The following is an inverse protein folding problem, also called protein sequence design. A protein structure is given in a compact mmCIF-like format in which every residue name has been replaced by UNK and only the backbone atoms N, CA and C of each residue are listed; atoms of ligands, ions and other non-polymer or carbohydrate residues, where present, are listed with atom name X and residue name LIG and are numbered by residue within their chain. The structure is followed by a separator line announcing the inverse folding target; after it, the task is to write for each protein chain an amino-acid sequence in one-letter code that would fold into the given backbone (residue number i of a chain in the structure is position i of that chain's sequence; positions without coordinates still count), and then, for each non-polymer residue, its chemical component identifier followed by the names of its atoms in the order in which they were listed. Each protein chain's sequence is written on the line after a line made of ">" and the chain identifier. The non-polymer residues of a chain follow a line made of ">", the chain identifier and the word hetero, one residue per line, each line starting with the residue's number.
data_IF_079182716782
#
_entry.id   IF_079182716782
#
_cell.length_a   1.000
_cell.length_b   1.000
_cell.length_c   1.000
_cell.angle_alpha   90.00
_cell.angle_beta   90.00
_cell.angle_gamma   90.00
#
_symmetry.space_group_name_H-M   'P 1'
#
loop_
_entity.id
_entity.type
_entity.pdbx_description
1 polymer ?
#
# COMPACT_ATOMS: atom_id res chain seq x y z
N UNK A 1 -26.60 -58.53 -44.51
CA UNK A 1 -27.33 -59.26 -42.94
C UNK A 1 -28.27 -58.65 -42.29
N UNK A 2 -29.40 -59.04 -41.80
CA UNK A 2 -30.25 -58.60 -40.92
C UNK A 2 -30.17 -57.30 -40.21
N UNK A 3 -30.40 -56.26 -40.36
CA UNK A 3 -31.99 -55.72 -39.29
C UNK A 3 -31.71 -56.27 -37.66
N UNK A 4 -32.26 -55.51 -36.63
CA UNK A 4 -32.88 -54.57 -36.53
C UNK A 4 -32.95 -53.47 -35.43
N UNK A 5 -33.41 -52.20 -35.67
CA UNK A 5 -35.05 -51.74 -35.25
C UNK A 5 -34.96 -51.51 -33.75
N UNK A 6 -35.16 -50.03 -32.85
CA UNK A 6 -36.37 -49.20 -32.84
C UNK A 6 -36.00 -47.84 -32.51
N UNK A 7 -35.91 -46.86 -33.43
CA UNK A 7 -37.50 -45.65 -33.53
C UNK A 7 -38.17 -45.36 -32.53
N UNK A 8 -38.25 -44.29 -32.23
CA UNK A 8 -38.46 -42.81 -32.48
C UNK A 8 -39.43 -42.37 -31.76
N UNK A 9 -39.01 -40.71 -31.26
CA UNK A 9 -40.16 -40.32 -30.69
C UNK A 9 -39.54 -38.44 -31.06
N UNK A 10 -40.62 -37.63 -31.38
CA UNK A 10 -40.26 -36.27 -31.91
C UNK A 10 -40.81 -35.16 -31.02
N UNK A 11 -40.35 -34.50 -30.12
CA UNK A 11 -41.40 -33.18 -30.29
C UNK A 11 -40.38 -31.57 -30.17
N UNK A 12 -41.14 -30.94 -30.96
CA UNK A 12 -40.46 -29.48 -31.78
C UNK A 12 -41.64 -28.91 -31.30
N UNK A 13 -42.04 -27.50 -30.93
CA UNK A 13 -41.49 -26.05 -30.78
C UNK A 13 -41.15 -25.77 -29.86
N UNK A 14 -41.24 -24.43 -29.03
CA UNK A 14 -41.15 -22.95 -30.30
C UNK A 14 -39.21 -22.61 -29.56
N UNK A 15 -38.84 -21.61 -29.78
CA UNK A 15 -38.96 -20.28 -30.67
C UNK A 15 -38.86 -19.22 -29.93
N UNK A 16 -38.26 -18.04 -30.11
CA UNK A 16 -38.46 -16.28 -29.70
C UNK A 16 -37.32 -16.16 -28.84
N UNK A 17 -36.73 -15.40 -28.24
CA UNK A 17 -36.58 -13.77 -28.92
C UNK A 17 -34.86 -13.37 -28.72
N UNK A 18 -34.55 -13.00 -29.76
CA UNK A 18 -33.81 -12.06 -29.92
C UNK A 18 -34.32 -10.61 -29.26
N UNK A 19 -33.31 -9.83 -28.32
CA UNK A 19 -33.32 -8.68 -27.41
C UNK A 19 -32.57 -8.33 -27.95
N UNK A 20 -32.32 -6.90 -29.30
CA UNK A 20 -31.13 -6.31 -29.44
C UNK A 20 -31.35 -5.07 -28.77
N UNK A 21 -30.49 -4.89 -27.96
CA UNK A 21 -30.56 -3.42 -26.98
C UNK A 21 -29.91 -2.50 -28.46
N UNK A 22 -31.24 -1.58 -28.93
CA UNK A 22 -30.42 -0.63 -29.97
C UNK A 22 -30.43 0.32 -28.62
N UNK A 23 -29.09 1.69 -28.94
CA UNK A 23 -28.50 2.77 -28.31
C UNK A 23 -29.47 3.97 -28.92
N UNK A 24 -30.50 4.23 -27.53
CA UNK A 24 -31.05 5.77 -27.56
C UNK A 24 -29.71 6.42 -26.87
N UNK A 25 -28.69 7.48 -27.55
CA UNK A 25 -28.08 8.47 -27.36
C UNK A 25 -29.35 9.85 -27.25
N UNK A 26 -29.68 10.20 -26.22
CA UNK A 26 -30.13 11.43 -26.63
C UNK A 26 -29.27 12.43 -25.91
N UNK A 27 -28.69 13.59 -25.83
CA UNK A 27 -27.78 14.64 -25.07
C UNK A 27 -28.22 15.57 -24.88
N UNK A 28 -29.16 15.83 -23.35
CA UNK A 28 -29.73 17.00 -23.21
C UNK A 28 -28.75 18.30 -22.17
N UNK A 29 -28.12 19.07 -22.89
CA UNK A 29 -27.10 19.91 -22.06
C UNK A 29 -27.67 20.49 -21.49
N UNK A 30 -27.61 20.88 -19.91
CA UNK A 30 -28.44 21.93 -19.23
C UNK A 30 -27.40 23.47 -19.18
N UNK A 31 -27.71 24.05 -19.59
CA UNK A 31 -26.84 25.70 -19.29
C UNK A 31 -27.50 25.79 -17.84
N UNK A 32 -25.81 26.07 -17.56
CA UNK A 32 -26.05 26.89 -16.05
C UNK A 32 -25.69 28.01 -15.83
N UNK A 33 -26.65 29.29 -15.35
CA UNK A 33 -26.71 30.52 -15.49
C UNK A 33 -25.70 30.82 -14.76
N UNK A 34 -24.67 31.64 -14.75
CA UNK A 34 -23.71 32.46 -14.45
C UNK A 34 -24.58 33.22 -13.29
N UNK A 35 -24.22 33.33 -11.77
CA UNK A 35 -24.57 34.36 -11.00
C UNK A 35 -23.30 35.40 -10.74
N UNK A 36 -23.15 36.67 -10.78
CA UNK A 36 -22.33 37.42 -10.55
C UNK A 36 -23.10 38.58 -8.70
N UNK A 37 -22.06 38.19 -7.84
CA UNK A 37 -22.04 39.26 -6.95
C UNK A 37 -20.33 39.63 -6.53
N UNK A 38 -19.93 40.23 -7.06
CA UNK A 38 -19.71 41.58 -6.57
C UNK A 38 -19.38 41.69 -5.15
N UNK A 39 -18.19 41.96 -4.38
CA UNK A 39 -17.30 42.03 -3.73
C UNK A 39 -18.00 43.98 -3.15
N UNK A 40 -17.88 44.60 -2.28
CA UNK A 40 -17.68 45.21 -1.58
C UNK A 40 -16.47 45.85 -0.92
N UNK A 41 -15.54 46.46 -0.69
CA UNK A 41 -13.98 46.67 -0.07
C UNK A 41 -14.32 47.23 1.31
N UNK A 42 -13.16 46.91 2.49
CA UNK A 42 -12.74 48.05 3.34
C UNK A 42 -13.23 48.43 4.17
N UNK A 43 -12.96 48.62 5.92
CA UNK A 43 -12.66 49.77 6.50
C UNK A 43 -11.52 49.32 7.24
N UNK A 44 -10.51 50.07 7.06
CA UNK A 44 -9.19 50.24 8.33
C UNK A 44 -9.95 50.55 9.74
N UNK A 45 -9.06 49.97 10.56
CA UNK A 45 -9.13 50.76 12.16
C UNK A 45 -7.42 51.14 12.23
N UNK A 46 -6.93 52.04 13.55
CA UNK A 46 -6.11 52.76 13.62
C UNK A 46 -5.60 51.83 14.91
N UNK A 47 -4.13 52.26 14.74
CA UNK A 47 -3.16 51.95 16.03
C UNK A 47 -3.78 52.82 17.33
N UNK A 48 -3.28 51.66 18.46
CA UNK A 48 -2.91 52.75 19.43
C UNK A 48 -1.94 51.74 19.95
N UNK A 49 -1.08 52.53 20.58
CA UNK A 49 0.11 51.89 21.37
C UNK A 49 0.19 52.63 22.65
N UNK A 50 0.84 51.59 24.08
CA UNK A 50 1.50 52.54 25.15
C UNK A 50 2.78 51.71 25.54
N UNK A 51 3.49 52.43 25.33
CA UNK A 51 4.81 52.97 26.21
C UNK A 51 5.47 51.78 27.28
N UNK A 52 6.73 51.81 27.16
CA UNK A 52 7.74 51.36 27.98
C UNK A 52 7.76 52.29 28.91
N UNK A 53 8.52 51.02 30.53
CA UNK A 53 8.97 51.47 31.42
C UNK A 53 9.96 50.68 31.47
N UNK A 54 10.97 51.23 32.67
CA UNK A 54 12.49 50.16 32.47
C UNK A 54 12.70 49.42 32.83
N UNK A 55 13.55 48.19 32.39
CA UNK A 55 14.07 47.43 33.57
C UNK A 55 15.66 47.62 33.20
N UNK A 56 15.94 47.54 35.32
CA UNK A 56 17.16 47.96 35.84
C UNK A 56 17.52 46.65 35.97
N UNK A 57 19.19 46.73 35.90
CA UNK A 57 19.98 45.69 35.48
C UNK A 57 20.79 45.29 37.59
N UNK A 58 20.48 44.05 37.02
CA UNK A 58 21.46 43.50 38.87
C UNK A 58 22.50 43.21 38.61
N UNK A 59 23.84 43.38 38.62
CA UNK A 59 24.74 42.54 38.50
C UNK A 59 25.14 41.44 39.71
N UNK A 60 25.54 39.87 39.10
CA UNK A 60 26.55 39.22 40.08
C UNK A 60 26.92 39.41 41.05
N UNK A 61 26.73 38.19 42.00
CA UNK A 61 27.58 37.42 42.69
C UNK A 61 27.03 36.07 42.99
N UNK A 62 28.17 35.11 43.12
CA UNK A 62 28.33 34.02 42.28
C UNK A 62 28.34 32.72 43.93
N UNK A 63 28.24 31.11 42.58
CA UNK A 63 28.83 30.07 43.22
C UNK A 63 27.68 29.34 43.90
N UNK A 64 27.01 28.48 42.88
CA UNK A 64 26.80 27.48 43.18
C UNK A 64 27.30 26.37 42.52
N UNK A 65 27.96 25.21 41.99
CA UNK A 65 28.58 24.25 41.14
C UNK A 65 28.05 23.57 40.14
N UNK A 66 27.81 23.81 39.22
CA UNK A 66 27.18 22.95 37.89
C UNK A 66 27.69 21.78 37.83
N UNK A 67 27.14 20.57 37.79
CA UNK A 67 27.37 18.93 37.22
C UNK A 67 27.29 19.32 36.07
N UNK A 68 28.83 19.39 35.02
CA UNK A 68 28.08 19.08 33.89
C UNK A 68 27.64 17.67 33.39
N UNK A 69 26.28 17.21 33.88
CA UNK A 69 26.28 16.09 33.14
C UNK A 69 26.22 15.85 31.16
N UNK A 70 26.87 15.31 31.68
CA UNK A 70 27.80 14.89 29.40
C UNK A 70 26.35 14.28 29.41
N UNK A 71 26.15 14.77 28.05
CA UNK A 71 25.00 13.61 27.45
C UNK A 71 25.46 12.24 27.25
N UNK A 72 25.07 11.36 27.93
CA UNK A 72 25.01 9.62 27.86
C UNK A 72 24.93 9.42 26.40
N UNK A 73 26.14 9.47 25.56
CA UNK A 73 26.25 8.95 24.17
C UNK A 73 25.80 7.56 24.22
N UNK A 74 24.16 7.60 23.57
CA UNK A 74 23.54 6.08 23.69
C UNK A 74 24.52 5.65 22.41
N UNK A 75 24.86 4.10 22.80
CA UNK A 75 25.95 3.34 21.88
C UNK A 75 25.15 3.66 20.54
N UNK A 76 25.57 4.30 19.74
CA UNK A 76 25.20 3.98 18.48
C UNK A 76 24.81 2.50 17.90
N UNK A 77 23.74 2.04 17.37
CA UNK A 77 23.30 0.86 17.13
C UNK A 77 23.64 0.05 16.17
N UNK A 78 24.75 -0.03 15.72
CA UNK A 78 25.94 -0.20 14.28
C UNK A 78 25.52 -1.07 13.54
N UNK A 79 24.39 -2.11 14.28
CA UNK A 79 24.26 -3.50 13.78
C UNK A 79 22.69 -3.70 13.96
N UNK A 80 21.83 -3.99 12.75
CA UNK A 80 20.49 -4.20 13.13
C UNK A 80 20.35 -5.91 12.76
N UNK A 81 19.70 -6.52 13.33
CA UNK A 81 19.85 -8.35 12.76
C UNK A 81 18.57 -8.21 12.51
N UNK A 82 17.24 -8.07 12.72
CA UNK A 82 16.59 -8.04 12.46
C UNK A 82 15.16 -6.79 11.86
N UNK A 83 14.19 -7.07 10.62
CA UNK A 83 13.32 -6.12 10.38
C UNK A 83 12.36 -5.56 11.54
N UNK A 84 12.16 -6.54 12.79
CA UNK A 84 11.35 -6.10 13.72
C UNK A 84 12.11 -4.59 14.30
N UNK A 85 13.83 -4.63 14.37
CA UNK A 85 13.92 -3.76 15.22
C UNK A 85 14.20 -2.29 14.04
N UNK A 86 13.79 -2.05 13.04
CA UNK A 86 13.30 -1.25 12.33
C UNK A 86 11.66 -0.77 12.02
N UNK A 87 10.82 -2.12 11.73
CA UNK A 87 9.70 -1.56 11.52
C UNK A 87 8.93 -2.42 12.79
N UNK A 88 7.44 -1.80 13.16
CA UNK A 88 6.41 -2.40 14.13
C UNK A 88 5.53 -3.61 13.55
N UNK A 89 6.63 -4.76 13.39
CA UNK A 89 5.89 -5.98 12.85
C UNK A 89 5.04 -6.81 14.27
N UNK A 90 4.77 -6.07 15.24
CA UNK A 90 3.77 -6.78 16.09
C UNK A 90 2.21 -6.98 15.46
N UNK A 91 1.53 -6.21 15.04
CA UNK A 91 0.32 -6.73 14.01
C UNK A 91 0.80 -7.30 12.45
N UNK A 92 1.83 -7.59 12.53
CA UNK A 92 1.87 -8.67 10.71
C UNK A 92 2.39 -10.02 11.47
N UNK A 93 1.56 -10.78 10.04
CA UNK A 93 2.49 -11.77 9.64
C UNK A 93 3.26 -11.54 8.22
N UNK A 94 4.72 -12.61 8.13
CA UNK A 94 4.87 -12.33 6.91
C UNK A 94 5.25 -13.68 6.03
N UNK A 95 4.55 -13.44 4.36
CA UNK A 95 4.53 -14.22 3.54
C UNK A 95 5.75 -14.65 2.74
N UNK A 96 6.19 -15.80 2.92
CA UNK A 96 7.70 -15.79 1.79
C UNK A 96 7.34 -16.46 0.75
N UNK A 97 8.75 -16.12 -0.35
CA UNK A 97 8.24 -16.61 -1.39
C UNK A 97 9.07 -18.07 -1.53
N UNK A 98 9.00 -18.93 -0.64
CA UNK A 98 9.54 -19.81 -0.08
C UNK A 98 8.54 -21.02 0.57
N UNK A 99 8.92 -22.06 0.22
CA UNK A 99 7.68 -22.97 1.14
C UNK A 99 7.64 -24.04 -0.14
N UNK A 100 6.48 -24.93 0.44
CA UNK A 100 5.99 -26.37 -0.28
C UNK A 100 5.05 -25.26 -1.52
N UNK A 101 4.74 -25.91 -2.74
CA UNK A 101 3.97 -25.78 -4.05
C UNK A 101 2.59 -25.54 -3.34
N UNK A 102 2.22 -24.34 -3.88
CA UNK A 102 0.93 -23.67 -3.43
C UNK A 102 0.70 -23.31 -1.97
N UNK A 103 1.66 -23.63 -1.15
CA UNK A 103 1.67 -22.99 0.52
C UNK A 103 2.78 -22.66 0.88
N UNK A 104 3.18 -21.30 0.63
CA UNK A 104 4.08 -20.32 0.77
C UNK A 104 4.53 -20.51 2.45
N UNK A 105 5.80 -20.37 2.88
CA UNK A 105 5.75 -20.37 4.41
C UNK A 105 5.06 -18.66 4.97
N UNK A 106 4.26 -18.75 5.75
CA UNK A 106 3.77 -17.99 7.05
C UNK A 106 4.81 -17.95 8.07
N UNK A 107 5.33 -16.68 8.15
CA UNK A 107 5.90 -15.97 10.13
C UNK A 107 5.11 -14.93 10.57
N UNK A 108 4.62 -15.91 11.83
CA UNK A 108 3.92 -14.74 12.81
C UNK A 108 4.65 -14.83 13.88
N UNK A 109 3.36 -13.78 14.51
CA UNK A 109 3.65 -13.26 16.65
C UNK A 109 5.38 -13.55 16.64
N UNK A 110 5.34 -13.85 17.92
CA UNK A 110 6.89 -13.95 18.46
C UNK A 110 8.38 -14.53 17.61
N UNK A 111 8.30 -15.22 16.64
CA UNK A 111 8.62 -15.71 15.22
C UNK A 111 9.04 -15.05 14.86
N UNK A 112 7.89 -13.79 14.76
CA UNK A 112 8.38 -12.78 13.50
C UNK A 112 9.20 -11.94 13.94
N UNK A 113 9.18 -11.33 15.61
CA UNK A 113 10.15 -10.48 16.03
C UNK A 113 11.25 -10.92 15.94
N UNK A 114 11.83 -11.76 15.66
CA UNK A 114 13.48 -12.66 15.53
C UNK A 114 13.79 -13.11 14.73
N UNK A 115 13.01 -12.99 13.41
CA UNK A 115 13.24 -13.36 11.75
C UNK A 115 13.76 -12.35 10.75
N UNK A 116 15.00 -13.26 10.41
CA UNK A 116 15.34 -12.95 9.03
C UNK A 116 14.88 -14.00 7.89
N UNK A 117 15.07 -14.04 6.88
CA UNK A 117 15.61 -14.69 5.57
C UNK A 117 15.87 -14.07 4.48
N UNK A 118 17.66 -14.28 4.21
CA UNK A 118 17.94 -13.81 3.20
C UNK A 118 17.82 -14.63 2.14
N UNK A 119 17.20 -13.83 0.75
CA UNK A 119 17.60 -12.06 0.16
C UNK A 119 15.87 -12.05 0.44
N UNK A 120 14.73 -12.15 1.13
CA UNK A 120 13.68 -12.03 0.54
C UNK A 120 12.92 -11.36 1.51
N UNK A 121 13.53 -11.17 3.56
CA UNK A 121 12.95 -10.27 4.05
C UNK A 121 14.58 -10.22 5.06
N UNK A 122 14.45 -8.83 4.73
CA UNK A 122 15.66 -8.39 5.95
C UNK A 122 15.94 -7.20 6.24
N UNK A 123 17.12 -6.96 7.71
CA UNK A 123 17.28 -5.37 7.40
C UNK A 123 17.92 -4.82 6.57
N UNK A 124 18.23 -4.06 6.36
CA UNK A 124 19.74 -3.50 5.21
C UNK A 124 20.26 -2.87 5.88
N UNK A 125 21.88 -3.48 5.06
CA UNK A 125 22.95 -2.80 5.46
C UNK A 125 23.14 -1.12 6.52
N UNK A 126 21.93 -0.29 6.06
CA UNK A 126 22.29 1.00 6.59
C UNK A 126 21.49 0.93 8.02
N UNK A 127 20.48 -0.28 8.24
CA UNK A 127 19.80 -0.21 9.47
C UNK A 127 19.07 1.01 9.68
N UNK A 128 17.60 1.19 8.47
CA UNK A 128 16.90 2.76 7.80
C UNK A 128 15.86 1.64 7.33
N UNK A 129 16.01 0.95 6.71
CA UNK A 129 14.80 -0.11 5.93
C UNK A 129 15.13 -1.06 6.13
N UNK A 130 13.92 -2.00 5.79
CA UNK A 130 13.87 -3.67 5.49
C UNK A 130 13.37 -3.78 3.98
N UNK A 131 14.28 -4.59 3.77
CA UNK A 131 14.31 -5.57 2.26
C UNK A 131 13.02 -6.67 1.95
N UNK A 132 12.22 -6.39 1.19
CA UNK A 132 11.17 -7.26 0.36
C UNK A 132 11.11 -7.72 -0.70
N UNK A 133 11.93 -9.16 -1.21
CA UNK A 133 12.39 -9.32 -2.24
C UNK A 133 11.85 -10.66 -2.37
N UNK A 134 10.76 -10.77 -3.66
CA UNK A 134 10.25 -11.85 -4.71
C UNK A 134 10.83 -12.00 -6.06
N UNK A 135 11.24 -13.08 -6.14
CA UNK A 135 11.73 -13.77 -7.35
C UNK A 135 10.82 -14.26 -7.95
N UNK A 136 10.77 -14.32 -9.82
CA UNK A 136 9.88 -14.78 -10.67
C UNK A 136 9.22 -16.88 -10.48
N UNK A 137 10.59 -17.57 -9.95
CA UNK A 137 10.65 -18.79 -9.57
C UNK A 137 9.79 -19.20 -8.48
N UNK A 138 9.74 -17.94 -7.84
CA UNK A 138 8.94 -18.14 -6.43
C UNK A 138 7.89 -18.38 -5.99
N UNK A 139 7.72 -19.62 -4.69
CA UNK A 139 6.42 -19.84 -4.16
C UNK A 139 4.81 -19.00 -4.15
N UNK A 140 3.82 -19.51 -4.83
CA UNK A 140 3.06 -18.58 -4.77
C UNK A 140 1.69 -18.95 -4.04
N UNK A 141 0.86 -18.87 -3.72
CA UNK A 141 -0.51 -19.12 -2.87
C UNK A 141 -1.39 -20.08 -4.03
N UNK A 142 -2.24 -20.47 -3.26
CA UNK A 142 -2.93 -21.49 -4.18
C UNK A 142 -4.01 -20.22 -5.39
N UNK A 143 -4.62 -19.61 -4.70
CA UNK A 143 -5.07 -18.44 -5.53
C UNK A 143 -4.23 -17.03 -6.23
N UNK A 144 -3.19 -17.22 -6.14
CA UNK A 144 -2.68 -16.49 -6.63
C UNK A 144 -1.71 -16.91 -7.97
N UNK A 145 -0.91 -16.86 -9.06
CA UNK A 145 0.10 -17.38 -10.37
C UNK A 145 1.34 -15.79 -9.75
N UNK A 146 1.22 -15.39 -8.44
CA UNK A 146 2.55 -14.62 -8.72
C UNK A 146 2.59 -14.66 -7.08
N UNK A 147 4.75 -14.61 -7.28
CA UNK A 147 5.11 -14.81 -5.87
C UNK A 147 5.42 -13.35 -4.81
N UNK A 148 5.70 -13.26 -3.80
CA UNK A 148 5.43 -12.49 -2.83
C UNK A 148 6.20 -12.91 -1.61
N UNK A 149 6.76 -11.55 -0.99
CA UNK A 149 7.41 -11.16 0.00
C UNK A 149 6.85 -10.05 0.76
N UNK A 150 5.72 -10.28 1.70
CA UNK A 150 4.88 -9.15 1.86
C UNK A 150 4.31 -9.81 3.14
N UNK A 151 4.28 -8.65 4.16
CA UNK A 151 3.09 -8.24 5.11
C UNK A 151 1.80 -8.54 5.25
N UNK A 152 1.00 -9.30 5.88
CA UNK A 152 -0.37 -9.43 5.61
C UNK A 152 -0.88 -8.94 7.76
N UNK A 153 -1.54 -7.60 7.63
CA UNK A 153 -1.96 -6.83 9.02
C UNK A 153 -2.50 -7.97 9.45
N UNK A 154 -2.67 -7.87 10.83
CA UNK A 154 -2.68 -8.58 11.99
C UNK A 154 -3.83 -8.29 12.89
N UNK A 155 -4.01 -8.36 14.08
CA UNK A 155 -4.64 -7.73 15.39
C UNK A 155 -4.19 -8.73 16.58
N UNK A 156 -4.61 -8.00 17.60
CA UNK A 156 -4.15 -8.66 19.21
C UNK A 156 -2.62 -9.41 19.01
N UNK A 157 -1.85 -8.34 18.56
CA UNK A 157 -0.31 -8.60 18.83
C UNK A 157 0.22 -9.95 17.74
N UNK A 158 -0.47 -10.06 16.60
CA UNK A 158 -0.07 -10.87 15.56
C UNK A 158 -0.97 -12.32 15.72
N UNK A 159 -1.82 -12.12 16.91
CA UNK A 159 -2.59 -13.75 16.66
C UNK A 159 -4.14 -13.65 16.30
N UNK A 160 -4.22 -12.91 15.55
CA UNK A 160 -5.32 -13.09 14.95
C UNK A 160 -5.62 -11.81 13.49
N UNK A 161 -6.22 -12.90 12.53
CA UNK A 161 -6.49 -11.84 11.54
C UNK A 161 -6.91 -10.78 11.50
N UNK A 162 -6.70 -9.49 11.33
CA UNK A 162 -7.20 -8.10 10.82
C UNK A 162 -8.04 -8.34 9.89
N UNK A 163 -9.38 -7.84 10.35
CA UNK A 163 -10.70 -7.63 9.11
C UNK A 163 -11.36 -6.83 9.41
N UNK A 164 -11.04 -5.63 8.94
CA UNK A 164 -11.93 -4.20 9.34
C UNK A 164 -13.06 -3.82 8.50
N UNK A 165 -13.95 -2.78 8.48
CA UNK A 165 -15.03 -2.15 7.91
C UNK A 165 -14.60 -1.03 7.67
N UNK A 166 -14.39 -0.55 6.50
CA UNK A 166 -14.81 0.98 6.06
C UNK A 166 -15.39 1.82 6.09
N UNK A 167 -16.90 1.11 7.04
CA UNK A 167 -17.98 2.18 7.48
C UNK A 167 -17.86 2.59 8.90
N UNK A 168 -17.21 1.45 9.74
CA UNK A 168 -17.25 1.23 11.15
C UNK A 168 -16.08 2.53 12.21
N UNK A 169 -14.81 2.64 11.54
CA UNK A 169 -13.79 3.33 12.17
C UNK A 169 -13.13 3.84 11.01
N UNK A 170 -12.32 4.58 11.32
CA UNK A 170 -10.92 5.04 10.79
C UNK A 170 -9.63 4.08 10.51
N UNK A 171 -9.43 3.72 9.52
CA UNK A 171 -8.49 2.80 9.24
C UNK A 171 -7.28 2.85 8.32
N UNK A 172 -6.32 3.13 8.63
CA UNK A 172 -4.78 3.72 7.83
C UNK A 172 -3.72 2.91 7.81
N UNK A 173 -3.08 3.19 6.66
CA UNK A 173 -1.57 2.88 6.86
C UNK A 173 -0.81 3.40 6.07
N UNK A 174 -0.10 3.64 6.61
CA UNK A 174 1.31 4.65 6.22
C UNK A 174 2.92 3.82 5.76
N UNK A 175 2.88 3.84 4.61
CA UNK A 175 4.61 3.45 4.07
C UNK A 175 5.20 4.52 3.92
N UNK A 176 6.20 4.20 4.04
CA UNK A 176 7.63 4.94 3.16
C UNK A 176 8.73 4.26 2.96
N UNK A 177 8.67 4.41 1.43
CA UNK A 177 9.49 2.99 0.89
C UNK A 177 10.33 3.24 -0.37
N UNK A 178 10.73 2.39 -0.71
CA UNK A 178 11.58 2.51 -2.52
C UNK A 178 10.98 1.47 -3.05
N UNK A 179 11.07 1.13 -4.51
CA UNK A 179 10.66 -0.01 -5.00
C UNK A 179 12.47 0.13 -6.00
N UNK A 180 13.08 -1.13 -5.32
CA UNK A 180 14.67 -0.82 -6.24
C UNK A 180 14.97 -1.93 -7.05
N UNK A 181 14.21 -2.73 -7.44
CA UNK A 181 14.39 -3.89 -8.38
C UNK A 181 12.81 -4.26 -9.01
N UNK A 182 13.02 -5.21 -10.67
CA UNK A 182 11.71 -5.27 -11.17
C UNK A 182 12.06 -6.18 -12.14
N UNK A 183 11.02 -7.57 -12.52
CA UNK A 183 11.61 -8.31 -13.36
C UNK A 183 11.80 -8.38 -14.40
N UNK A 184 12.75 -8.96 -15.10
CA UNK A 184 13.44 -8.52 -16.24
C UNK A 184 12.65 -8.35 -17.68
N UNK A 185 11.51 -8.59 -17.78
CA UNK A 185 10.53 -8.81 -18.94
C UNK A 185 9.13 -8.04 -18.69
N UNK A 186 8.78 -8.95 -17.57
CA UNK A 186 7.43 -7.88 -17.22
C UNK A 186 7.36 -7.46 -15.69
N UNK A 187 8.48 -6.20 -16.05
CA UNK A 187 8.89 -5.26 -14.73
C UNK A 187 7.64 -4.52 -14.30
N UNK A 188 7.13 -5.58 -13.24
CA UNK A 188 6.01 -5.14 -12.84
C UNK A 188 5.79 -5.64 -11.32
N UNK A 189 4.94 -4.72 -10.36
CA UNK A 189 5.69 -4.98 -9.00
C UNK A 189 4.54 -4.31 -7.92
N UNK A 190 3.77 -4.71 -7.14
CA UNK A 190 2.85 -4.56 -6.53
C UNK A 190 3.88 -3.80 -4.90
N UNK A 191 3.63 -2.82 -4.26
CA UNK A 191 4.29 -2.03 -3.05
C UNK A 191 3.68 -1.77 -2.07
N UNK A 192 1.76 -1.94 -2.04
CA UNK A 192 1.67 -1.60 -0.73
C UNK A 192 -0.17 -1.63 -1.19
N UNK A 193 -1.08 -2.34 -0.34
CA UNK A 193 -2.46 -2.68 -0.88
C UNK A 193 -3.63 -2.39 0.20
N UNK A 194 -4.40 -2.26 -0.44
CA UNK A 194 -6.09 -2.59 0.91
C UNK A 194 -6.57 -4.04 -0.17
N UNK A 195 -6.54 -5.13 0.41
CA UNK A 195 -7.83 -6.52 0.01
C UNK A 195 -8.52 -6.86 0.74
N UNK A 196 -9.42 -7.53 0.63
CA UNK A 196 -10.69 -7.75 1.11
C UNK A 196 -10.63 -9.18 1.05
N UNK A 197 -12.30 -10.06 1.25
CA UNK A 197 -12.13 -11.78 1.30
C UNK A 197 -11.81 -11.85 0.17
N UNK A 198 -11.91 -10.86 -0.74
CA UNK A 198 -12.75 -11.78 -2.33
C UNK A 198 -11.07 -11.43 -3.35
N UNK A 199 -10.67 -10.31 -3.56
CA UNK A 199 -9.56 -10.03 -4.16
C UNK A 199 -9.47 -8.50 -3.73
N UNK A 200 -7.97 -7.95 -4.11
CA UNK A 200 -7.14 -6.97 -3.94
C UNK A 200 -8.49 -5.87 -4.25
N UNK A 201 -8.61 -4.73 -3.53
CA UNK A 201 -9.70 -4.01 -3.30
C UNK A 201 -8.67 -2.46 -3.97
N UNK A 202 -7.18 -2.13 -3.86
CA UNK A 202 -6.99 -0.86 -4.46
C UNK A 202 -5.27 -1.24 -3.94
N UNK A 203 -4.70 -0.81 -5.18
CA UNK A 203 -3.41 -1.19 -4.49
C UNK A 203 -2.42 0.02 -5.18
N UNK A 204 -0.69 -0.11 -4.74
CA UNK A 204 0.17 0.72 -5.28
C UNK A 204 1.16 0.11 -6.31
N UNK A 205 1.04 0.30 -7.46
CA UNK A 205 1.70 -0.95 -8.60
C UNK A 205 2.10 0.20 -9.51
N UNK A 206 3.97 -0.35 -9.83
CA UNK A 206 4.63 -0.21 -10.27
C UNK A 206 4.50 -0.69 -11.55
N UNK A 207 4.58 -0.39 -12.85
CA UNK A 207 4.48 -0.97 -14.06
C UNK A 207 5.89 -0.21 -14.79
N UNK A 208 7.70 -0.47 -14.79
CA UNK A 208 8.19 0.18 -14.90
C UNK A 208 8.18 1.33 -16.33
N UNK A 209 8.35 2.44 -16.32
CA UNK A 209 8.79 3.07 -15.14
C UNK A 209 7.22 3.99 -14.30
N UNK A 210 6.20 3.36 -14.78
CA UNK A 210 4.73 4.36 -14.26
C UNK A 210 4.79 3.82 -12.91
N UNK A 211 4.73 4.37 -11.94
CA UNK A 211 3.86 4.40 -10.76
C UNK A 211 2.44 4.49 -10.41
N UNK A 212 1.35 4.34 -10.34
CA UNK A 212 0.15 4.17 -10.11
C UNK A 212 -0.87 3.79 -9.15
N UNK A 213 -1.62 4.18 -8.62
CA UNK A 213 -2.74 3.47 -8.19
C UNK A 213 -3.99 2.30 -9.01
N UNK A 214 -4.15 1.17 -8.78
CA UNK A 214 -4.69 -0.11 -9.52
C UNK A 214 -5.54 -0.38 -8.50
N UNK A 215 -6.87 -0.27 -9.28
CA UNK A 215 -8.25 -0.43 -8.62
C UNK A 215 -8.58 -1.84 -8.97
N UNK A 216 -8.71 -3.08 -8.25
CA UNK A 216 -8.68 -4.48 -8.77
C UNK A 216 -8.86 -4.29 -10.32
N UNK A 217 -7.41 -4.73 -10.71
CA UNK A 217 -6.77 -4.60 -12.09
C UNK A 217 -7.32 -3.39 -13.02
N UNK A 218 -7.95 -2.25 -12.24
CA UNK A 218 -7.97 -1.33 -13.33
C UNK A 218 -7.07 0.00 -13.14
N UNK A 219 -6.20 0.30 -14.25
CA UNK A 219 -5.78 1.28 -13.75
C UNK A 219 -6.26 2.57 -13.82
N UNK A 220 -5.85 2.91 -11.99
CA UNK A 220 -6.51 4.41 -11.80
C UNK A 220 -5.52 5.48 -12.02
N UNK A 221 -5.07 6.20 -10.74
CA UNK A 221 -4.29 7.82 -11.33
C UNK A 221 -2.63 6.99 -11.33
N UNK A 222 -2.21 8.10 -12.33
CA UNK A 222 -0.57 7.85 -12.00
C UNK A 222 -0.33 8.76 -11.06
N UNK A 223 0.93 8.35 -10.10
CA UNK A 223 1.95 9.13 -9.27
C UNK A 223 2.93 9.61 -9.43
N UNK A 224 3.59 8.71 -10.21
CA UNK A 224 4.96 9.71 -11.25
C UNK A 224 5.27 8.33 -12.18
N UNK A 225 4.83 9.33 -13.51
CA UNK A 225 5.00 8.12 -14.52
C UNK A 225 6.27 7.72 -15.41
N UNK A 226 7.38 8.18 -14.48
CA UNK A 226 8.62 8.56 -14.96
C UNK A 226 9.81 7.73 -13.98
N UNK A 227 9.00 7.14 -12.45
CA UNK A 227 9.31 6.60 -11.54
C UNK A 227 11.10 6.02 -11.61
N UNK A 228 11.99 6.39 -10.99
CA UNK A 228 13.47 5.70 -10.71
C UNK A 228 13.32 4.94 -9.81
N UNK A 229 13.85 3.71 -10.04
CA UNK A 229 13.90 2.46 -8.64
C UNK A 229 14.64 3.09 -7.83
N UNK A 230 14.80 2.84 -6.33
CA UNK A 230 15.32 3.28 -5.87
C UNK A 230 14.73 4.46 -5.04
N UNK A 231 13.98 5.55 -5.37
CA UNK A 231 14.05 6.93 -5.08
C UNK A 231 12.42 6.39 -4.07
N UNK A 232 12.74 7.13 -2.98
CA UNK A 232 11.79 6.75 -1.48
C UNK A 232 10.89 7.65 -2.39
N UNK A 233 9.89 7.10 -2.05
CA UNK A 233 8.18 7.94 -1.93
C UNK A 233 7.15 7.79 -0.84
N UNK A 234 6.55 7.93 -0.46
CA UNK A 234 5.49 7.81 1.02
C UNK A 234 4.48 7.54 0.26
N UNK A 235 3.26 6.76 0.71
CA UNK A 235 2.12 6.26 0.35
C UNK A 235 1.06 6.73 1.62
N UNK A 236 -0.02 7.17 1.96
CA UNK A 236 -1.10 6.63 3.27
C UNK A 236 -2.39 6.37 2.54
N UNK A 237 -2.72 4.99 3.26
CA UNK A 237 -4.12 4.49 2.84
C UNK A 237 -5.13 5.30 4.03
N UNK A 238 -6.40 5.60 3.76
CA UNK A 238 -6.94 6.06 5.11
C UNK A 238 -8.30 5.39 4.68
N UNK A 239 -9.11 4.40 5.02
CA UNK A 239 -10.41 4.05 4.89
C UNK A 239 -11.51 4.61 6.17
N UNK A 240 -12.40 5.40 5.86
CA UNK A 240 -13.22 6.17 6.62
C UNK A 240 -14.75 6.59 5.90
N UNK A 241 -15.68 5.87 6.15
CA UNK A 241 -17.23 6.71 5.98
C UNK A 241 -17.29 5.78 4.89
N UNK A 242 -17.03 4.94 4.85
CA UNK A 242 -17.50 3.84 3.13
C UNK A 242 -16.65 4.76 1.78
N UNK A 243 -15.33 5.43 2.32
CA UNK A 243 -14.19 6.01 1.13
C UNK A 243 -13.41 5.22 1.26
N UNK A 244 -12.42 5.07 0.56
CA UNK A 244 -10.79 4.78 0.15
C UNK A 244 -10.02 6.23 -0.12
N UNK A 245 -9.25 6.47 0.59
CA UNK A 245 -8.42 7.54 0.17
C UNK A 245 -7.04 7.49 0.09
N UNK A 246 -6.57 8.04 -1.10
CA UNK A 246 -4.79 7.48 -1.01
C UNK A 246 -4.08 8.93 -1.04
N UNK A 247 -3.16 9.21 -0.43
CA UNK A 247 -2.31 10.30 -0.80
C UNK A 247 -0.72 10.06 -1.08
N UNK A 248 -0.20 10.56 -1.42
CA UNK A 248 1.17 10.64 -2.21
C UNK A 248 2.13 11.65 -1.81
N UNK A 249 3.29 11.69 -1.45
CA UNK A 249 4.57 12.12 -0.84
C UNK A 249 3.83 13.50 0.14
N UNK A 250 3.36 12.50 1.09
CA UNK A 250 2.58 13.80 2.30
C UNK A 250 1.88 15.04 1.93
N UNK A 251 1.06 14.81 0.45
CA UNK A 251 0.12 15.33 -0.19
C UNK A 251 -0.91 15.53 1.37
N UNK A 252 -1.10 17.04 1.37
CA UNK A 252 -2.50 17.42 2.16
C UNK A 252 -3.53 17.30 1.54
N UNK A 253 -4.26 16.65 0.45
CA UNK A 253 -5.09 16.53 0.17
C UNK A 253 -4.69 15.38 -0.38
N UNK A 254 -5.91 13.80 -0.64
CA UNK A 254 -5.64 12.60 -1.40
C UNK A 254 -5.98 12.86 -3.09
N UNK A 255 -4.58 12.36 -3.71
CA UNK A 255 -4.35 11.91 -4.77
C UNK A 255 -5.36 11.18 -5.87
N UNK A 256 -6.30 10.56 -4.59
CA UNK A 256 -7.02 9.25 -5.02
C UNK A 256 -8.10 9.19 -4.32
N UNK A 257 -9.35 9.36 -4.51
CA UNK A 257 -10.43 9.03 -3.54
C UNK A 257 -11.70 8.15 -4.28
N UNK A 258 -11.51 7.12 -3.41
CA UNK A 258 -13.08 6.33 -4.01
C UNK A 258 -14.31 5.71 -2.77
N UNK A 259 -15.63 5.19 -3.28
CA UNK A 259 -16.57 4.69 -2.64
C UNK A 259 -16.35 3.61 -2.71
N UNK A 260 -16.01 2.85 -1.25
CA UNK A 260 -15.79 1.87 -1.08
C UNK A 260 -16.58 0.66 0.20
N UNK A 261 -17.80 0.96 0.52
CA UNK A 261 -18.45 0.46 1.59
C UNK A 261 -18.04 -1.35 1.33
N UNK A 262 -17.63 -1.53 2.56
CA UNK A 262 -17.55 -3.09 2.85
C UNK A 262 -16.69 -3.39 3.96
N UNK A 263 -16.57 -5.02 4.31
CA UNK A 263 -15.98 -5.05 5.49
C UNK A 263 -15.18 -6.33 5.10
N UNK A 264 -14.31 -7.21 5.81
CA UNK A 264 -13.21 -8.00 5.56
C UNK A 264 -12.25 -7.67 5.06
N UNK A 265 -11.32 -6.45 4.87
CA UNK A 265 -10.57 -5.85 4.43
C UNK A 265 -9.39 -5.97 5.49
N UNK A 266 -8.56 -5.72 4.84
CA UNK A 266 -6.86 -6.01 5.54
C UNK A 266 -5.72 -5.21 4.78
N UNK A 267 -4.91 -4.10 5.42
CA UNK A 267 -3.68 -3.52 4.83
C UNK A 267 -2.57 -4.82 4.21
N UNK A 268 -1.78 -4.48 3.32
CA UNK A 268 -0.72 -5.16 2.96
C UNK A 268 0.46 -4.31 2.55
N UNK A 269 1.73 -4.92 3.04
CA UNK A 269 2.88 -4.01 2.60
C UNK A 269 4.52 -5.01 1.99
N UNK A 270 5.19 -4.76 1.04
CA UNK A 270 6.27 -5.86 0.95
C UNK A 270 6.67 -5.41 -0.54
N UNK A 271 6.87 -6.57 -0.99
CA UNK A 271 6.94 -6.93 -2.52
C UNK A 271 6.43 -8.21 -3.10
N UNK A 272 5.51 -7.93 -3.88
CA UNK A 272 4.54 -8.82 -4.51
C UNK A 272 4.52 -8.60 -5.99
N UNK A 273 5.57 -9.54 -6.34
CA UNK A 273 6.01 -9.40 -7.77
C UNK A 273 5.14 -9.87 -8.58
N UNK A 274 4.74 -8.86 -9.70
CA UNK A 274 3.82 -9.32 -10.59
C UNK A 274 4.12 -9.80 -12.13
N UNK A 275 5.17 -10.77 -11.76
CA UNK A 275 5.53 -11.60 -12.88
C UNK A 275 6.21 -13.26 -12.55
N UNK A 276 5.77 -13.86 -13.41
CA UNK A 276 6.35 -15.57 -12.81
C UNK A 276 7.21 -16.49 -14.52
N UNK A 277 7.53 -17.62 -13.91
CA UNK A 277 8.30 -17.88 -15.12
C UNK A 277 7.54 -18.00 -16.63
N UNK A 278 6.68 -17.90 -16.54
CA UNK A 278 5.31 -18.18 -17.78
C UNK A 278 5.69 -16.39 -18.37
N UNK A 279 6.29 -15.41 -18.20
CA UNK A 279 6.05 -14.11 -18.31
C UNK A 279 7.29 -13.87 -18.47
N UNK A 280 8.42 -14.79 -18.17
CA UNK A 280 9.97 -14.09 -18.00
C UNK A 280 10.67 -15.04 -18.76
N UNK A 281 11.53 -15.14 -19.57
CA UNK A 281 13.07 -15.90 -20.02
C UNK A 281 13.72 -16.35 -19.05
N UNK A 282 14.30 -15.62 -18.35
CA UNK A 282 15.16 -16.15 -17.12
C UNK A 282 14.11 -16.30 -15.95
N UNK A 283 13.91 -17.58 -15.53
CA UNK A 283 13.07 -18.27 -14.81
C UNK A 283 14.05 -18.50 -13.47
N UNK A 284 14.92 -17.75 -12.64
CA UNK A 284 15.98 -17.87 -11.76
C UNK A 284 15.72 -16.65 -10.33
N UNK A 285 16.03 -16.56 -9.69
CA UNK A 285 16.34 -16.42 -8.27
C UNK A 285 16.99 -14.80 -8.48
N UNK A 286 17.37 -14.41 -9.11
CA UNK A 286 18.21 -13.60 -9.59
C UNK A 286 17.21 -12.85 -10.85
N UNK A 287 15.83 -12.86 -10.98
CA UNK A 287 14.77 -12.12 -11.72
C UNK A 287 14.04 -11.66 -10.19
N UNK A 288 13.74 -10.93 -10.23
CA UNK A 288 12.72 -10.63 -8.74
C UNK A 288 12.19 -9.56 -8.56
N UNK A 289 11.35 -8.93 -7.86
CA UNK A 289 10.91 -7.67 -8.11
C UNK A 289 11.21 -7.57 -6.27
N UNK A 290 11.67 -6.07 -5.73
CA UNK A 290 11.73 -5.50 -4.68
C UNK A 290 11.58 -4.40 -4.17
N UNK A 291 11.15 -4.58 -2.34
CA UNK A 291 10.83 -2.84 -2.15
C UNK A 291 11.84 -2.99 -0.91
N UNK A 292 11.77 -2.10 -0.30
CA UNK A 292 12.66 -1.22 0.78
C UNK A 292 11.66 -0.41 1.22
N UNK A 293 10.94 -0.99 2.42
CA UNK A 293 10.40 -0.08 3.46
C UNK A 293 11.51 0.20 4.57
N UNK A 294 10.99 1.73 4.42
CA UNK A 294 11.68 2.33 5.57
C UNK A 294 10.70 2.95 6.81
N UNK A 295 9.77 3.08 6.68
CA UNK A 295 8.67 3.32 7.74
C UNK A 295 7.46 2.59 7.15
N UNK A 296 6.62 2.29 8.30
CA UNK A 296 5.61 1.35 8.26
C UNK A 296 4.63 1.85 9.86
N UNK A 297 3.41 2.55 9.55
CA UNK A 297 2.66 2.50 10.38
C UNK A 297 1.21 2.31 9.90
N UNK A 298 0.35 1.87 11.46
CA UNK A 298 -1.32 1.50 11.17
C UNK A 298 -1.59 2.34 12.18
N UNK A 299 -2.73 2.36 12.04
CA UNK A 299 -3.90 3.42 13.27
C UNK A 299 -4.86 3.51 12.61
#
# INVERSE_FOLDING_TARGET
>A
MKKYLLILAIIIPLGGFFVAFQHFSSAKTIKSPRIVAKNPANKNVTQDEPQSAPITKPEIQASTTLKTDNPTDQPIKTSCQYPSEILNLSNWKQTLPTGSNKKPTEIKEIALASFQARPYFLANSSCDGVVFRAPVNGVTTSGSGYPRSELREMTNGGKSLASWSTTSAIHSMYLEQAITAVPKKKKHVVAGQIHDADDDVVVIRLEYPKLFVDINGKAGPTLDPNYTLGKKFSVKFVADKGTINIFYNESASPVFSMKKSGTGNYFKAGAYTQSNCSKETDCSDNNFGEVVIYKLALQ
#
